data_IF_020592232409
#
_entry.id   IF_020592232409
#
_cell.length_a   1.000
_cell.length_b   1.000
_cell.length_c   1.000
_cell.angle_alpha   90.00
_cell.angle_beta   90.00
_cell.angle_gamma   90.00
#
_symmetry.space_group_name_H-M   'P 1'
#
loop_
_entity.id
_entity.type
_entity.pdbx_description
1 polymer ?
#
# COMPACT_ATOMS: atom_id res chain seq x y z
N UNK A 1 22.39 23.28 17.60
CA UNK A 1 23.13 23.64 16.42
C UNK A 1 22.05 24.09 15.53
N UNK A 2 22.27 25.29 14.91
CA UNK A 2 21.28 25.36 13.10
C UNK A 2 22.45 25.37 12.34
N UNK A 3 22.11 25.03 11.51
CA UNK A 3 22.77 24.67 10.13
C UNK A 3 22.44 25.79 8.71
N UNK A 4 22.33 26.80 8.28
CA UNK A 4 21.53 27.30 7.00
C UNK A 4 22.59 27.41 6.01
N UNK A 5 22.36 27.39 4.80
CA UNK A 5 22.87 27.18 3.58
C UNK A 5 22.55 27.71 2.29
N UNK A 6 22.73 28.40 1.02
CA UNK A 6 21.98 28.88 0.24
C UNK A 6 22.91 29.13 -1.44
N UNK A 7 22.50 28.91 -2.29
CA UNK A 7 23.27 28.87 -3.64
C UNK A 7 22.30 28.85 -4.79
N UNK A 8 22.46 29.51 -5.76
CA UNK A 8 21.79 29.89 -7.41
C UNK A 8 22.66 29.16 -8.54
N UNK A 9 23.73 28.21 -7.63
CA UNK A 9 24.06 26.65 -8.87
C UNK A 9 23.77 25.55 -8.00
N UNK A 10 24.92 24.55 -8.70
CA UNK A 10 24.74 23.27 -7.49
C UNK A 10 24.86 23.69 -6.09
N UNK A 11 24.86 22.51 -4.99
CA UNK A 11 25.38 23.06 -3.76
C UNK A 11 25.40 21.57 -2.99
N UNK A 12 26.81 21.40 -2.69
CA UNK A 12 26.67 20.35 -1.68
C UNK A 12 26.65 21.32 -0.29
N UNK A 13 26.12 20.11 0.72
CA UNK A 13 25.80 20.84 2.29
C UNK A 13 25.99 19.39 2.86
N UNK A 14 27.28 19.65 3.99
CA UNK A 14 27.32 18.93 4.94
C UNK A 14 27.07 19.13 6.60
N UNK A 15 26.08 18.32 6.89
CA UNK A 15 26.12 19.13 8.77
C UNK A 15 25.95 17.61 9.62
N UNK A 16 26.67 17.82 10.50
CA UNK A 16 26.86 16.99 11.52
C UNK A 16 26.68 17.49 13.30
N UNK A 17 26.09 16.91 14.12
CA UNK A 17 25.56 17.46 15.82
C UNK A 17 25.77 16.51 16.56
N UNK A 18 26.49 16.57 17.76
CA UNK A 18 26.24 15.35 18.58
C UNK A 18 25.03 16.05 19.50
N UNK A 19 24.24 17.14 19.81
CA UNK A 19 23.20 17.43 20.10
C UNK A 19 21.65 17.44 19.38
N UNK A 20 20.64 18.09 19.30
CA UNK A 20 19.70 18.62 18.67
C UNK A 20 20.17 19.63 17.36
N UNK A 21 19.78 19.63 16.24
CA UNK A 21 20.31 19.78 15.16
C UNK A 21 18.65 20.34 14.20
N UNK A 22 19.01 21.57 13.92
CA UNK A 22 18.28 22.22 12.78
C UNK A 22 19.13 22.43 11.36
N UNK A 23 18.93 22.05 10.17
CA UNK A 23 19.89 22.15 8.98
C UNK A 23 18.51 22.36 8.04
N UNK A 24 18.98 23.59 7.37
CA UNK A 24 18.00 24.56 6.21
C UNK A 24 18.59 24.91 4.64
N UNK A 25 18.82 24.24 3.89
CA UNK A 25 19.24 24.59 2.55
C UNK A 25 18.64 24.05 1.28
N UNK A 26 18.57 25.35 0.61
CA UNK A 26 18.12 25.77 -0.65
C UNK A 26 19.34 26.04 -1.49
N UNK A 27 18.53 25.34 -3.03
CA UNK A 27 19.55 25.85 -4.04
C UNK A 27 18.70 26.17 -4.98
N UNK A 28 19.07 26.79 -6.24
CA UNK A 28 18.04 27.04 -7.61
C UNK A 28 18.84 25.86 -8.53
N UNK A 29 20.01 25.27 -8.28
CA UNK A 29 20.38 24.14 -9.29
C UNK A 29 20.27 22.46 -8.68
N UNK A 30 21.48 22.08 -9.01
CA UNK A 30 21.31 21.04 -8.30
C UNK A 30 22.14 21.00 -6.85
N UNK A 31 20.86 20.06 -5.88
CA UNK A 31 21.58 19.91 -4.51
C UNK A 31 21.70 18.49 -4.22
N UNK A 32 22.85 17.77 -3.41
CA UNK A 32 23.18 17.58 -1.98
C UNK A 32 23.15 17.75 -1.08
N UNK A 33 22.71 16.92 0.01
CA UNK A 33 22.14 17.26 1.20
C UNK A 33 22.49 16.42 2.25
N UNK A 34 23.24 16.58 3.30
CA UNK A 34 23.49 15.18 4.26
C UNK A 34 23.62 16.07 5.34
N UNK A 35 22.73 15.66 6.31
CA UNK A 35 22.65 15.68 7.53
C UNK A 35 22.92 14.56 8.95
N UNK A 36 23.53 14.68 9.54
CA UNK A 36 23.70 13.46 10.79
C UNK A 36 23.40 14.39 12.29
N UNK A 37 22.55 13.60 12.89
CA UNK A 37 22.65 14.40 14.55
C UNK A 37 23.16 12.89 15.29
N UNK A 38 23.21 12.99 16.61
CA UNK A 38 22.92 11.92 17.89
C UNK A 38 21.56 11.81 18.28
N UNK A 39 21.55 13.31 18.62
CA UNK A 39 19.82 13.88 19.42
C UNK A 39 18.94 14.07 18.47
N UNK A 40 17.93 15.00 18.82
CA UNK A 40 17.11 15.26 17.63
C UNK A 40 17.09 16.06 16.12
N UNK A 41 16.70 15.83 15.23
CA UNK A 41 16.94 16.69 13.80
C UNK A 41 15.90 17.04 13.28
N UNK A 42 15.88 18.30 13.06
CA UNK A 42 15.29 19.18 11.98
C UNK A 42 15.68 19.34 10.53
N UNK A 43 15.51 18.58 9.64
CA UNK A 43 16.37 18.89 8.49
C UNK A 43 15.29 19.31 7.19
N UNK A 44 15.41 20.59 6.50
CA UNK A 44 14.50 20.88 5.76
C UNK A 44 15.51 21.60 4.23
N UNK A 45 15.25 20.60 3.13
CA UNK A 45 16.06 21.23 2.12
C UNK A 45 14.85 21.26 0.83
N UNK A 46 15.06 22.08 0.21
CA UNK A 46 14.80 22.64 -1.60
C UNK A 46 15.62 22.67 -2.34
N UNK A 47 15.21 22.48 -3.48
CA UNK A 47 16.04 22.40 -5.00
C UNK A 47 14.91 23.04 -5.68
N UNK A 48 15.02 23.99 -6.84
CA UNK A 48 14.63 24.35 -8.07
C UNK A 48 15.17 23.09 -9.12
N UNK A 49 16.31 22.80 -9.21
CA UNK A 49 16.89 21.22 -10.09
C UNK A 49 16.53 19.94 -9.38
N UNK A 50 17.50 19.15 -9.87
CA UNK A 50 17.54 17.75 -9.04
C UNK A 50 18.21 17.66 -7.77
N UNK A 51 17.81 16.74 -6.78
CA UNK A 51 17.80 16.77 -5.67
C UNK A 51 18.46 15.22 -4.88
N UNK A 52 19.40 14.88 -4.14
CA UNK A 52 19.78 14.13 -3.28
C UNK A 52 19.54 14.62 -1.99
N UNK A 53 19.20 13.99 -1.00
CA UNK A 53 19.07 14.34 0.16
C UNK A 53 19.23 12.86 1.03
N UNK A 54 20.42 13.07 1.83
CA UNK A 54 20.52 11.81 2.96
C UNK A 54 20.08 12.56 4.92
N UNK A 55 19.44 12.28 5.44
CA UNK A 55 19.48 12.45 6.71
C UNK A 55 19.61 10.79 7.54
N UNK A 56 20.26 11.24 9.02
CA UNK A 56 20.04 10.66 9.75
C UNK A 56 20.25 10.67 11.16
N UNK A 57 19.04 10.22 12.33
CA UNK A 57 18.86 10.69 13.42
C UNK A 57 19.49 9.79 14.49
N UNK A 58 19.87 9.52 15.98
CA UNK A 58 19.75 8.26 16.30
C UNK A 58 18.42 9.20 16.96
N UNK A 59 18.08 10.12 17.29
CA UNK A 59 16.54 10.57 18.05
C UNK A 59 15.61 10.46 17.20
N UNK A 60 14.81 11.58 17.44
CA UNK A 60 13.27 11.45 16.96
C UNK A 60 13.90 12.56 15.45
N UNK A 61 13.31 12.56 14.69
CA UNK A 61 13.44 13.26 13.26
C UNK A 61 12.35 13.94 12.52
N UNK A 62 12.29 14.64 11.82
CA UNK A 62 11.61 15.64 11.25
C UNK A 62 12.41 16.12 9.64
N UNK A 63 12.24 15.68 8.63
CA UNK A 63 12.38 15.88 7.52
C UNK A 63 11.84 16.10 6.41
N UNK A 64 11.44 17.37 5.88
CA UNK A 64 10.73 18.06 4.49
C UNK A 64 11.83 18.31 3.30
N UNK A 65 11.28 17.78 2.38
CA UNK A 65 12.09 17.48 1.16
C UNK A 65 11.47 18.29 -0.01
N UNK A 66 11.60 19.42 -0.64
CA UNK A 66 11.19 19.30 -1.83
C UNK A 66 12.34 19.31 -3.22
N UNK A 67 11.61 19.20 -4.44
CA UNK A 67 12.76 19.44 -5.59
C UNK A 67 11.68 19.91 -6.77
N UNK A 68 11.86 20.32 -7.32
CA UNK A 68 10.96 20.91 -8.62
C UNK A 68 11.79 19.63 -9.82
N UNK A 69 12.98 18.94 -9.83
CA UNK A 69 13.45 18.39 -10.72
C UNK A 69 13.30 16.95 -10.21
N UNK A 70 14.30 15.92 -10.61
CA UNK A 70 14.03 14.63 -10.12
C UNK A 70 14.18 14.56 -8.36
N UNK A 71 14.00 13.71 -7.44
CA UNK A 71 14.60 13.53 -6.30
C UNK A 71 15.09 12.29 -5.82
N UNK A 72 15.94 12.08 -4.92
CA UNK A 72 16.31 10.84 -4.53
C UNK A 72 16.19 11.49 -2.59
N UNK A 73 15.69 11.04 -1.59
CA UNK A 73 15.67 10.89 -0.51
C UNK A 73 15.59 9.91 0.26
N UNK A 74 16.61 9.86 1.64
CA UNK A 74 16.91 8.95 2.09
C UNK A 74 16.88 9.62 3.66
N UNK A 75 16.03 8.91 4.37
CA UNK A 75 15.33 9.10 5.96
C UNK A 75 16.02 7.97 6.74
N UNK A 76 16.56 8.54 7.80
CA UNK A 76 16.66 7.20 9.26
C UNK A 76 16.48 7.74 10.30
N UNK A 77 16.00 6.93 11.04
CA UNK A 77 15.95 7.31 12.64
C UNK A 77 16.14 6.23 13.80
N UNK A 78 16.61 6.65 14.50
CA UNK A 78 16.22 5.18 15.79
C UNK A 78 15.15 5.55 16.50
N UNK A 79 14.70 7.33 16.75
CA UNK A 79 13.82 7.20 17.61
C UNK A 79 12.31 7.27 16.41
N UNK A 80 11.64 8.47 16.62
CA UNK A 80 10.19 8.38 16.01
C UNK A 80 10.73 9.38 14.86
N UNK A 81 10.06 8.98 13.55
CA UNK A 81 10.14 9.63 12.37
C UNK A 81 9.05 10.56 11.87
N UNK A 82 9.20 11.45 11.37
CA UNK A 82 8.39 12.45 10.57
C UNK A 82 9.16 12.66 8.93
N UNK A 83 8.61 11.84 7.84
CA UNK A 83 9.24 12.20 6.65
C UNK A 83 8.42 12.68 5.74
N UNK A 84 8.60 14.01 5.43
CA UNK A 84 7.60 14.46 4.14
C UNK A 84 8.52 14.90 2.62
N UNK A 85 8.23 14.42 1.75
CA UNK A 85 8.97 15.02 0.26
C UNK A 85 7.92 14.76 -1.04
N UNK A 86 8.44 16.14 -1.51
CA UNK A 86 7.81 16.10 -2.71
C UNK A 86 8.24 16.43 -3.88
N UNK A 87 7.87 15.95 -4.75
CA UNK A 87 8.64 16.13 -6.60
C UNK A 87 7.72 16.56 -7.36
N UNK A 88 8.00 17.58 -8.43
CA UNK A 88 7.67 17.83 -9.73
C UNK A 88 8.34 16.52 -10.71
N UNK A 89 9.45 16.11 -10.53
CA UNK A 89 10.02 14.87 -11.71
C UNK A 89 9.70 13.82 -11.15
N UNK A 90 10.58 12.48 -11.41
CA UNK A 90 10.75 11.55 -10.52
C UNK A 90 10.98 11.76 -9.11
N UNK A 91 10.78 10.18 -8.94
CA UNK A 91 11.51 10.34 -7.05
C UNK A 91 11.54 8.72 -6.81
N UNK A 92 12.28 8.58 -5.84
CA UNK A 92 12.80 7.80 -5.56
C UNK A 92 12.89 8.07 -3.75
N UNK A 93 12.60 7.62 -2.76
CA UNK A 93 12.26 8.15 -1.30
C UNK A 93 12.33 6.75 -0.53
N UNK A 94 13.26 6.51 -0.11
CA UNK A 94 13.34 5.76 1.17
C UNK A 94 13.63 5.78 2.77
N UNK A 95 12.74 5.57 3.68
CA UNK A 95 13.06 6.06 5.37
C UNK A 95 12.62 4.79 5.57
N UNK A 96 13.21 4.59 6.71
CA UNK A 96 13.24 3.81 7.90
C UNK A 96 13.25 4.08 9.48
N UNK A 97 12.06 3.63 10.20
CA UNK A 97 12.34 4.27 11.88
C UNK A 97 12.56 2.92 12.61
N UNK A 98 13.28 2.65 13.67
CA UNK A 98 12.64 2.38 14.86
C UNK A 98 12.18 2.16 15.22
N UNK A 99 11.57 3.47 15.72
CA UNK A 99 9.95 3.99 16.42
C UNK A 99 8.78 4.10 15.39
N UNK A 100 7.94 4.85 15.99
CA UNK A 100 6.91 5.27 15.26
C UNK A 100 7.34 6.40 13.77
N UNK A 101 6.65 5.63 13.05
CA UNK A 101 6.77 6.41 11.64
C UNK A 101 5.67 6.91 10.91
N UNK A 102 5.73 8.14 10.71
CA UNK A 102 4.40 9.09 9.56
C UNK A 102 5.13 9.35 8.23
N UNK A 103 5.03 8.91 7.00
CA UNK A 103 5.83 9.19 5.89
C UNK A 103 4.67 9.50 4.47
N UNK A 104 4.97 11.06 4.55
CA UNK A 104 4.18 11.40 3.22
C UNK A 104 5.14 11.76 2.24
N UNK A 105 4.60 10.86 0.82
CA UNK A 105 5.45 11.49 -0.32
C UNK A 105 4.26 11.88 -1.43
N UNK A 106 4.70 12.54 -2.15
CA UNK A 106 4.32 13.30 -3.53
C UNK A 106 4.86 13.35 -4.90
N UNK A 107 4.49 13.01 -6.10
CA UNK A 107 6.14 12.91 -7.06
C UNK A 107 4.16 13.34 -7.86
N UNK A 108 4.66 14.47 -9.21
CA UNK A 108 4.17 14.80 -10.35
C UNK A 108 4.32 13.81 -11.31
N UNK A 109 5.59 13.30 -11.16
CA UNK A 109 6.49 11.91 -12.03
C UNK A 109 6.01 10.99 -12.03
N UNK A 110 6.72 9.88 -12.13
CA UNK A 110 7.24 8.41 -11.36
C UNK A 110 7.46 8.43 -10.21
N UNK A 111 7.26 7.23 -9.32
CA UNK A 111 7.51 7.05 -7.48
C UNK A 111 7.97 5.82 -7.28
N UNK A 112 9.08 5.71 -6.73
CA UNK A 112 9.03 4.61 -6.04
C UNK A 112 9.29 5.19 -4.45
N UNK A 113 8.68 4.30 -3.29
CA UNK A 113 8.29 4.61 -1.76
C UNK A 113 8.90 3.60 -1.18
N UNK A 114 9.35 3.46 -0.69
CA UNK A 114 10.10 2.51 0.80
C UNK A 114 10.02 2.79 1.94
N UNK A 115 9.61 2.25 2.57
CA UNK A 115 8.95 2.86 3.98
C UNK A 115 9.21 1.55 4.77
N UNK A 116 10.31 1.50 6.03
CA UNK A 116 9.57 0.41 7.37
C UNK A 116 9.70 1.23 8.71
N UNK A 117 9.48 0.48 9.26
CA UNK A 117 8.99 1.20 10.91
C UNK A 117 8.96 -0.31 11.74
N UNK A 118 9.83 -0.57 12.85
CA UNK A 118 9.66 -1.71 13.97
C UNK A 118 8.51 -0.98 14.55
N UNK A 119 7.71 0.02 14.83
CA UNK A 119 7.12 0.35 15.76
C UNK A 119 5.44 0.72 14.71
N UNK A 120 4.89 1.47 15.46
CA UNK A 120 3.80 2.17 14.12
C UNK A 120 3.97 2.72 12.92
N UNK A 121 3.32 2.86 12.09
CA UNK A 121 3.35 3.15 10.63
C UNK A 121 1.90 4.11 10.03
N UNK A 122 2.16 5.05 9.90
CA UNK A 122 1.03 5.50 8.61
C UNK A 122 1.95 6.03 7.57
N UNK A 123 1.75 5.42 6.36
CA UNK A 123 2.07 5.86 5.21
C UNK A 123 1.29 6.21 4.01
N UNK A 124 1.39 7.59 3.46
CA UNK A 124 0.90 7.78 2.26
C UNK A 124 1.44 8.29 1.27
N UNK A 125 0.96 7.65 0.00
CA UNK A 125 1.70 7.80 -1.00
C UNK A 125 1.02 8.22 -2.39
N UNK A 126 1.43 9.63 -3.44
CA UNK A 126 0.70 9.76 -4.03
C UNK A 126 1.65 10.38 -5.52
N UNK A 127 1.04 9.65 -6.62
CA UNK A 127 1.53 9.86 -7.75
C UNK A 127 0.61 10.25 -9.13
N UNK A 128 1.18 11.08 -9.96
CA UNK A 128 0.63 11.67 -11.13
C UNK A 128 1.03 10.84 -12.45
N UNK A 129 1.95 10.16 -11.84
CA UNK A 129 2.46 8.84 -13.33
C UNK A 129 2.49 7.41 -12.24
N UNK A 130 3.15 6.73 -12.73
CA UNK A 130 3.77 5.19 -12.29
C UNK A 130 4.07 5.30 -10.70
N UNK A 131 3.62 4.12 -10.27
CA UNK A 131 4.18 3.77 -8.89
C UNK A 131 4.25 2.74 -8.59
N UNK A 132 5.57 2.75 -7.48
CA UNK A 132 6.07 1.71 -6.63
C UNK A 132 5.89 1.73 -5.50
N UNK A 133 4.95 1.43 -4.51
CA UNK A 133 5.12 1.36 -3.43
C UNK A 133 5.30 0.03 -2.03
N UNK A 134 6.24 0.27 -1.60
CA UNK A 134 7.06 -1.06 -0.77
C UNK A 134 6.68 -0.54 0.91
N UNK A 135 6.01 -1.31 1.71
CA UNK A 135 5.71 -0.98 3.11
C UNK A 135 5.77 -1.92 4.11
N UNK A 136 6.32 -1.77 4.67
CA UNK A 136 6.48 -2.71 6.25
C UNK A 136 6.72 -2.46 7.71
N UNK A 137 5.50 -3.12 8.50
CA UNK A 137 5.67 -2.76 10.06
C UNK A 137 5.86 -3.96 10.99
N UNK A 138 6.27 -3.97 11.75
CA UNK A 138 6.35 -4.89 13.01
C UNK A 138 5.14 -4.50 13.98
N UNK A 139 4.47 -2.89 13.89
CA UNK A 139 3.52 -3.32 14.88
C UNK A 139 2.79 -2.82 13.90
N UNK A 140 1.78 -1.83 14.65
CA UNK A 140 0.07 -1.46 13.47
C UNK A 140 0.20 -0.38 12.23
N UNK A 141 -0.46 -0.81 11.28
CA UNK A 141 -0.35 0.06 9.89
C UNK A 141 -1.06 0.31 8.90
N UNK A 142 -0.96 1.65 9.03
CA UNK A 142 -1.90 2.25 7.89
C UNK A 142 -1.26 2.60 6.58
N UNK A 143 -1.44 2.57 5.86
CA UNK A 143 -1.14 2.33 4.31
C UNK A 143 -2.00 3.36 2.97
N UNK A 144 -1.79 4.12 2.61
CA UNK A 144 -3.30 4.80 1.77
C UNK A 144 -2.12 4.83 0.38
N UNK A 145 -1.97 4.22 -0.69
CA UNK A 145 -1.95 4.89 -1.84
C UNK A 145 -2.69 5.10 -3.12
N UNK A 146 -2.26 6.23 -3.86
CA UNK A 146 -3.04 6.70 -4.81
C UNK A 146 -2.09 6.74 -6.19
N UNK A 147 -2.06 6.25 -7.72
CA UNK A 147 -1.83 7.01 -8.70
C UNK A 147 -3.06 7.36 -9.62
N UNK A 148 -2.43 8.17 -10.36
CA UNK A 148 -3.38 8.34 -11.75
C UNK A 148 -2.64 7.63 -12.80
N UNK A 149 -1.47 6.67 -13.00
CA UNK A 149 -1.20 5.72 -13.68
C UNK A 149 -1.24 4.02 -13.35
N UNK A 150 -0.01 3.55 -13.74
CA UNK A 150 0.05 2.02 -13.00
C UNK A 150 0.59 2.12 -11.65
N UNK A 151 -0.20 1.03 -11.36
CA UNK A 151 0.59 1.06 -9.39
C UNK A 151 0.71 -0.46 -9.33
N UNK A 152 1.83 -0.64 -8.30
CA UNK A 152 2.45 -1.64 -7.53
C UNK A 152 2.33 -1.17 -5.82
N UNK A 153 1.62 -1.68 -5.64
CA UNK A 153 1.49 -1.59 -3.98
C UNK A 153 1.81 -2.58 -2.87
N UNK A 154 2.93 -2.70 -2.29
CA UNK A 154 2.94 -3.80 -1.38
C UNK A 154 2.86 -3.66 0.07
N UNK A 155 2.21 -4.45 0.92
CA UNK A 155 1.99 -3.73 2.40
C UNK A 155 2.05 -5.29 3.14
N UNK A 156 3.25 -5.02 4.25
CA UNK A 156 3.00 -6.50 5.37
C UNK A 156 2.79 -5.24 6.16
N UNK A 157 2.77 -6.16 7.35
CA UNK A 157 2.57 -5.75 8.67
C UNK A 157 2.46 -7.17 9.91
N UNK A 158 3.50 -6.99 10.81
CA UNK A 158 3.12 -7.90 12.05
C UNK A 158 2.19 -7.97 12.86
N UNK A 159 1.76 -7.02 13.04
CA UNK A 159 0.56 -6.28 13.75
C UNK A 159 -1.24 -6.03 12.85
N UNK A 160 -1.62 -5.38 13.74
CA UNK A 160 -3.25 -4.78 12.64
C UNK A 160 -2.81 -4.36 11.33
N UNK A 161 -3.57 -4.17 10.52
CA UNK A 161 -3.47 -3.55 9.38
C UNK A 161 -4.26 -2.88 8.55
N UNK A 162 -4.30 -1.52 8.20
CA UNK A 162 -5.52 -0.80 7.24
C UNK A 162 -4.40 -0.95 5.74
N UNK A 163 -5.02 -1.27 4.71
CA UNK A 163 -4.04 -0.62 3.21
C UNK A 163 -5.45 -0.66 2.35
N UNK A 164 -5.63 0.73 1.91
CA UNK A 164 -5.84 1.56 0.97
C UNK A 164 -5.36 1.88 -0.56
N UNK A 165 -5.74 1.06 -2.01
CA UNK A 165 -5.17 1.09 -3.09
C UNK A 165 -5.89 1.86 -3.97
N UNK A 166 -5.76 2.72 -4.86
CA UNK A 166 -6.53 3.16 -5.60
C UNK A 166 -5.71 3.87 -7.14
N UNK A 167 -5.69 3.50 -8.45
CA UNK A 167 -5.21 3.74 -9.41
C UNK A 167 -6.54 3.84 -10.59
N UNK A 168 -6.15 5.02 -11.12
CA UNK A 168 -7.13 5.12 -12.75
C UNK A 168 -6.19 4.26 -13.37
N UNK A 169 -5.36 4.08 -13.33
CA UNK A 169 -4.45 2.76 -14.63
C UNK A 169 -5.08 1.94 -13.63
N UNK A 170 -3.76 0.51 -14.46
CA UNK A 170 -3.91 -0.59 -14.12
C UNK A 170 -3.08 -0.95 -12.53
N UNK A 171 -3.61 -1.85 -11.48
CA UNK A 171 -3.24 -2.31 -10.33
C UNK A 171 -3.04 -3.50 -10.27
N UNK A 172 -1.86 -3.79 -9.42
CA UNK A 172 -1.22 -4.93 -8.37
C UNK A 172 -1.34 -4.50 -7.09
N UNK A 173 -2.26 -4.53 -6.08
CA UNK A 173 -1.62 -4.81 -4.54
C UNK A 173 -1.89 -6.38 -4.10
N UNK A 174 -0.85 -6.50 -2.93
CA UNK A 174 -0.19 -7.29 -2.26
C UNK A 174 -0.56 -6.42 -0.71
N UNK A 175 -1.54 -7.40 0.18
CA UNK A 175 -1.14 -7.01 1.30
C UNK A 175 -1.02 -8.45 1.69
N UNK A 176 -0.23 -8.15 3.04
CA UNK A 176 -0.19 -9.02 3.95
C UNK A 176 -0.43 -9.07 5.42
N UNK A 177 -0.69 -9.67 6.37
CA UNK A 177 -0.90 -9.06 8.25
C UNK A 177 -1.03 -10.97 8.91
N UNK A 178 0.20 -10.69 9.98
CA UNK A 178 -0.41 -11.29 10.73
C UNK A 178 -1.29 -11.35 12.12
N UNK A 179 -1.46 -9.89 12.21
CA UNK A 179 -2.84 -9.78 13.15
C UNK A 179 -4.20 -9.31 11.93
N UNK A 180 -5.17 -8.77 12.58
CA UNK A 180 -6.17 -8.35 11.73
C UNK A 180 -5.91 -7.32 10.70
N UNK A 181 -6.87 -7.63 9.30
CA UNK A 181 -6.39 -6.84 8.66
C UNK A 181 -7.81 -6.37 7.49
N UNK A 182 -8.11 -5.17 7.31
CA UNK A 182 -8.84 -4.30 6.25
C UNK A 182 -8.14 -3.76 5.09
N UNK A 183 -8.49 -4.70 3.93
CA UNK A 183 -8.05 -4.04 2.78
C UNK A 183 -9.05 -3.61 1.35
N UNK A 184 -8.77 -2.61 1.36
CA UNK A 184 -9.43 -1.69 -0.37
C UNK A 184 -8.53 -1.66 -1.41
N UNK A 185 -9.38 -1.85 -2.32
CA UNK A 185 -8.84 -1.39 -3.40
C UNK A 185 -9.69 -1.04 -4.55
N UNK A 186 -9.50 0.14 -5.54
CA UNK A 186 -10.23 0.42 -6.65
C UNK A 186 -9.67 0.32 -7.47
N UNK A 187 -9.48 0.04 -8.92
CA UNK A 187 -9.03 0.51 -10.39
C UNK A 187 -9.87 0.74 -11.41
N UNK A 188 -9.59 1.81 -12.03
CA UNK A 188 -10.53 2.42 -13.28
C UNK A 188 -10.39 1.21 -14.53
N UNK A 189 -8.71 0.76 -14.65
CA UNK A 189 -8.52 -0.47 -15.93
C UNK A 189 -7.75 -1.68 -15.17
N UNK A 190 -7.26 -2.53 -15.45
CA UNK A 190 -6.81 -3.57 -14.92
C UNK A 190 -6.42 -3.72 -13.69
N UNK A 191 -6.97 -5.17 -12.62
CA UNK A 191 -6.67 -5.29 -11.24
C UNK A 191 -6.23 -6.77 -10.67
N UNK A 192 -5.36 -7.02 -10.62
CA UNK A 192 -4.37 -7.99 -9.51
C UNK A 192 -5.10 -7.73 -8.11
N UNK A 193 -5.30 -8.26 -6.73
CA UNK A 193 -5.13 -8.00 -5.55
C UNK A 193 -5.25 -9.18 -4.95
N UNK A 194 -4.10 -9.46 -4.16
CA UNK A 194 -3.57 -10.89 -3.37
C UNK A 194 -3.48 -10.27 -2.11
N UNK A 195 -4.43 -11.09 -1.38
CA UNK A 195 -4.71 -10.43 0.27
C UNK A 195 -4.48 -11.57 1.30
N UNK A 196 -3.31 -12.11 2.23
CA UNK A 196 -3.64 -12.75 3.29
C UNK A 196 -3.53 -12.53 4.52
N UNK A 197 -3.93 -12.99 5.74
CA UNK A 197 -4.49 -12.71 7.51
C UNK A 197 -3.90 -13.89 7.84
N UNK A 198 -2.88 -14.07 8.70
CA UNK A 198 -3.09 -14.92 9.99
C UNK A 198 -4.75 -15.07 10.71
N UNK A 199 -4.86 -13.78 11.08
CA UNK A 199 -6.30 -13.15 11.95
C UNK A 199 -7.14 -13.00 11.15
N UNK A 200 -8.02 -12.18 11.37
CA UNK A 200 -9.57 -11.85 11.05
C UNK A 200 -9.54 -10.67 9.50
N UNK A 201 -10.09 -11.21 8.93
CA UNK A 201 -10.21 -10.30 7.61
C UNK A 201 -11.27 -9.34 6.63
N UNK A 202 -11.15 -8.58 6.35
CA UNK A 202 -12.01 -7.83 5.60
C UNK A 202 -11.37 -7.10 4.23
N UNK A 203 -11.94 -7.51 3.27
CA UNK A 203 -11.88 -7.14 2.01
C UNK A 203 -12.46 -6.89 0.79
N UNK A 204 -12.64 -5.31 0.47
CA UNK A 204 -12.99 -4.64 -0.58
C UNK A 204 -12.79 -4.59 -1.83
N UNK A 205 -12.94 -4.79 -2.50
CA UNK A 205 -12.64 -4.34 -4.23
C UNK A 205 -13.68 -4.15 -5.18
N UNK A 206 -13.31 -3.23 -5.96
CA UNK A 206 -14.06 -2.56 -7.18
C UNK A 206 -13.15 -2.54 -8.23
N UNK A 207 -13.52 -2.95 -9.48
CA UNK A 207 -12.89 -2.32 -10.85
C UNK A 207 -13.98 -2.21 -12.19
N UNK A 208 -13.41 -1.26 -12.81
CA UNK A 208 -14.22 -1.20 -13.84
C UNK A 208 -13.53 -2.13 -15.63
N UNK A 209 -12.86 -2.84 -15.31
CA UNK A 209 -12.17 -3.84 -16.29
C UNK A 209 -12.13 -5.39 -15.61
N UNK A 210 -10.88 -5.87 -16.36
CA UNK A 210 -10.27 -6.74 -15.85
C UNK A 210 -9.63 -7.08 -14.56
N UNK A 211 -10.55 -8.31 -13.89
CA UNK A 211 -10.24 -8.58 -12.25
C UNK A 211 -9.72 -9.55 -11.78
N UNK A 212 -9.02 -9.56 -11.66
CA UNK A 212 -8.02 -10.64 -10.55
C UNK A 212 -8.17 -10.66 -8.62
N UNK A 213 -8.89 -11.66 -8.26
CA UNK A 213 -8.75 -11.29 -6.53
C UNK A 213 -8.66 -12.56 -5.97
N UNK A 214 -7.70 -12.69 -5.21
CA UNK A 214 -7.29 -14.18 -4.23
C UNK A 214 -7.23 -13.24 -2.76
N UNK A 215 -7.72 -14.38 -1.96
CA UNK A 215 -8.06 -13.84 -1.10
C UNK A 215 -8.00 -15.45 0.05
N UNK A 216 -7.10 -15.51 1.14
CA UNK A 216 -6.79 -16.04 1.86
C UNK A 216 -6.98 -15.83 3.59
N UNK A 217 -7.65 -16.91 4.36
CA UNK A 217 -7.45 -16.35 5.99
C UNK A 217 -7.10 -17.47 6.82
N UNK A 218 -6.68 -17.41 8.04
CA UNK A 218 -6.65 -18.70 9.02
C UNK A 218 -8.11 -18.77 10.07
N UNK A 219 -8.68 -17.20 10.12
CA UNK A 219 -9.74 -17.33 11.24
C UNK A 219 -10.74 -16.93 10.68
N UNK A 220 -11.82 -16.10 10.56
CA UNK A 220 -13.08 -15.31 10.02
C UNK A 220 -12.75 -14.33 8.79
N UNK A 221 -13.75 -14.68 7.77
CA UNK A 221 -13.42 -13.47 6.44
C UNK A 221 -14.73 -13.05 5.77
N UNK A 222 -14.51 -11.49 5.90
CA UNK A 222 -15.59 -11.16 4.85
C UNK A 222 -14.98 -10.65 3.82
N UNK A 223 -15.43 -10.68 2.47
CA UNK A 223 -14.81 -10.75 1.36
C UNK A 223 -16.25 -9.98 0.20
N UNK A 224 -16.07 -8.42 -0.40
CA UNK A 224 -16.50 -8.14 -1.07
C UNK A 224 -16.41 -7.32 -2.51
N UNK A 225 -16.49 -8.24 -3.57
CA UNK A 225 -15.81 -8.04 -4.91
C UNK A 225 -16.95 -7.45 -6.26
N UNK A 226 -16.43 -6.17 -6.19
CA UNK A 226 -17.85 -5.82 -7.41
C UNK A 226 -16.95 -5.51 -8.90
N UNK A 227 -17.18 -5.84 -9.98
CA UNK A 227 -16.57 -5.44 -11.02
C UNK A 227 -17.45 -5.54 -12.38
N UNK A 228 -17.40 -4.04 -13.47
CA UNK A 228 -17.77 -3.83 -14.62
C UNK A 228 -16.97 -4.26 -15.97
N UNK A 229 -16.81 -5.66 -15.88
CA UNK A 229 -16.31 -6.50 -16.79
C UNK A 229 -15.72 -8.21 -16.09
N UNK A 230 -15.02 -8.57 -16.52
CA UNK A 230 -14.53 -10.56 -16.41
C UNK A 230 -13.47 -9.85 -15.00
N UNK A 231 -13.98 -11.33 -14.44
CA UNK A 231 -14.02 -11.36 -13.15
C UNK A 231 -13.34 -12.94 -12.77
N UNK A 232 -12.49 -13.19 -11.82
CA UNK A 232 -11.74 -14.53 -11.07
C UNK A 232 -11.59 -13.84 -9.76
N UNK A 233 -12.38 -15.18 -9.04
CA UNK A 233 -12.84 -14.11 -7.79
C UNK A 233 -12.23 -16.13 -6.53
N UNK A 234 -10.88 -15.73 -5.89
CA UNK A 234 -10.69 -17.22 -5.49
C UNK A 234 -10.33 -16.75 -3.75
N UNK A 235 -11.26 -17.57 -3.21
CA UNK A 235 -11.62 -17.01 -1.40
C UNK A 235 -11.02 -18.26 -0.84
N UNK A 236 -10.52 -18.42 0.11
CA UNK A 236 -9.99 -19.97 1.04
C UNK A 236 -10.37 -18.71 2.56
N UNK A 237 -10.74 -20.06 3.65
CA UNK A 237 -10.52 -19.65 4.45
C UNK A 237 -10.57 -20.82 5.74
N UNK A 238 -9.74 -20.67 6.75
CA UNK A 238 -10.03 -21.98 7.97
C UNK A 238 -11.22 -22.01 8.66
N UNK A 239 -11.66 -20.69 8.97
CA UNK A 239 -12.83 -20.40 9.74
C UNK A 239 -13.97 -19.90 9.07
N UNK A 240 -14.92 -19.48 9.45
CA UNK A 240 -16.43 -18.25 9.02
C UNK A 240 -15.81 -17.26 7.75
N UNK A 241 -16.89 -17.85 7.10
CA UNK A 241 -16.48 -16.96 5.67
C UNK A 241 -17.90 -16.54 5.52
N UNK A 242 -17.52 -15.26 5.01
CA UNK A 242 -18.87 -14.59 4.07
C UNK A 242 -17.96 -14.05 2.54
N UNK A 243 -18.35 -14.26 1.79
CA UNK A 243 -18.05 -13.74 0.06
C UNK A 243 -19.46 -13.30 -0.97
N UNK A 244 -19.12 -12.44 -1.18
CA UNK A 244 -20.12 -11.94 -2.07
C UNK A 244 -19.37 -11.04 -3.42
N UNK A 245 -19.87 -11.84 -4.19
CA UNK A 245 -19.28 -11.31 -5.81
C UNK A 245 -20.74 -10.74 -6.69
N UNK A 246 -19.89 -10.04 -7.42
CA UNK A 246 -21.08 -9.38 -8.32
C UNK A 246 -20.10 -8.95 -9.58
N UNK A 247 -20.85 -9.32 -10.93
CA UNK A 247 -20.13 -8.34 -12.07
C UNK A 247 -21.04 -8.53 -13.01
N UNK A 248 -20.72 -7.44 -14.17
CA UNK A 248 -21.86 -7.28 -15.08
C UNK A 248 -21.08 -7.66 -16.42
N UNK A 249 -20.13 -8.56 -16.44
CA UNK A 249 -19.30 -9.46 -17.35
C UNK A 249 -19.26 -11.04 -17.00
N UNK A 250 -18.55 -11.51 -17.52
CA UNK A 250 -18.24 -13.05 -17.27
C UNK A 250 -17.56 -13.22 -15.79
N UNK A 251 -17.66 -14.16 -14.95
CA UNK A 251 -17.86 -14.28 -13.55
C UNK A 251 -17.43 -15.91 -13.72
N UNK A 252 -16.29 -16.17 -12.54
CA UNK A 252 -15.58 -16.90 -11.89
C UNK A 252 -15.43 -16.85 -10.52
N UNK A 253 -16.25 -17.65 -9.93
CA UNK A 253 -15.67 -17.68 -8.67
C UNK A 253 -15.54 -19.28 -7.77
N UNK A 254 -14.33 -18.80 -7.13
CA UNK A 254 -14.03 -20.47 -6.23
C UNK A 254 -13.88 -19.66 -4.97
N UNK A 255 -14.75 -20.62 -4.03
CA UNK A 255 -14.74 -20.65 -2.35
C UNK A 255 -14.77 -21.74 -1.94
N UNK A 256 -13.53 -21.77 -0.99
CA UNK A 256 -13.45 -22.63 -0.09
C UNK A 256 -13.24 -22.12 1.27
N UNK A 257 -13.88 -23.19 2.54
CA UNK A 257 -14.12 -23.15 4.05
C UNK A 257 -13.89 -24.70 4.94
N UNK A 258 -13.11 -24.06 5.83
CA UNK A 258 -13.23 -25.83 6.71
C UNK A 258 -14.25 -24.99 7.90
N UNK A 259 -15.03 -24.50 8.06
CA UNK A 259 -15.96 -23.90 8.61
C UNK A 259 -17.26 -22.96 8.11
N UNK A 260 -17.95 -22.63 8.71
CA UNK A 260 -19.14 -22.33 8.32
C UNK A 260 -19.20 -21.05 7.10
N UNK A 261 -19.94 -21.17 6.01
CA UNK A 261 -19.82 -20.67 4.68
C UNK A 261 -20.93 -20.08 4.48
N UNK A 262 -21.18 -18.55 4.37
CA UNK A 262 -22.16 -17.97 3.12
C UNK A 262 -21.47 -17.36 2.10
N UNK A 263 -21.34 -18.03 0.42
CA UNK A 263 -21.70 -17.31 -0.60
C UNK A 263 -22.88 -16.76 -1.65
N UNK A 264 -22.46 -15.51 -2.07
CA UNK A 264 -23.29 -14.99 -2.93
C UNK A 264 -22.24 -14.32 -4.46
N UNK A 265 -23.00 -15.15 -5.43
CA UNK A 265 -22.75 -14.92 -6.79
C UNK A 265 -23.68 -13.91 -7.39
N UNK A 266 -23.79 -13.07 -8.82
CA UNK A 266 -24.36 -12.54 -9.56
C UNK A 266 -23.41 -12.15 -10.59
N UNK A 267 -23.80 -12.27 -11.67
CA UNK A 267 -23.30 -12.18 -12.79
C UNK A 267 -24.47 -11.61 -14.40
N UNK A 268 -24.49 -10.83 -14.97
CA UNK A 268 -25.21 -10.05 -15.90
C UNK A 268 -24.73 -10.83 -17.16
N UNK A 269 -23.41 -11.99 -16.87
CA UNK A 269 -22.86 -12.32 -18.11
C UNK A 269 -22.56 -14.16 -17.84
N UNK A 270 -22.13 -14.64 -18.50
CA UNK A 270 -21.81 -16.10 -17.90
C UNK A 270 -21.11 -16.30 -16.90
N UNK A 271 -20.97 -17.36 -15.85
CA UNK A 271 -21.17 -17.44 -14.69
C UNK A 271 -20.73 -19.29 -14.07
N UNK A 272 -19.73 -18.85 -13.53
CA UNK A 272 -19.24 -20.35 -13.34
C UNK A 272 -18.91 -20.19 -11.50
N UNK A 273 -19.50 -20.86 -10.55
CA UNK A 273 -19.70 -20.58 -8.86
C UNK A 273 -19.19 -22.27 -8.65
N UNK A 274 -18.30 -22.30 -7.94
CA UNK A 274 -17.78 -23.47 -7.47
C UNK A 274 -17.49 -22.94 -5.52
N UNK A 275 -18.33 -24.18 -5.22
CA UNK A 275 -18.22 -24.19 -3.38
C UNK A 275 -18.36 -25.30 -2.46
N UNK A 276 -16.94 -25.15 -1.65
CA UNK A 276 -16.70 -26.41 -1.05
C UNK A 276 -16.59 -25.82 0.55
N UNK A 277 -17.55 -26.48 1.40
CA UNK A 277 -17.31 -26.54 3.03
C UNK A 277 -17.23 -27.77 3.54
N UNK A 278 -16.67 -27.78 4.68
CA UNK A 278 -16.69 -29.12 5.80
C UNK A 278 -17.55 -28.43 6.88
N UNK A 279 -17.66 -27.26 7.06
CA UNK A 279 -19.02 -26.69 7.67
C UNK A 279 -20.22 -26.27 7.47
N UNK A 280 -21.54 -25.67 8.22
CA UNK A 280 -22.55 -24.99 7.55
C UNK A 280 -22.20 -24.53 6.13
N UNK A 281 -23.29 -24.29 5.32
CA UNK A 281 -22.93 -24.05 3.88
C UNK A 281 -24.60 -23.16 3.30
N UNK A 282 -24.44 -21.95 2.86
CA UNK A 282 -25.06 -21.62 1.95
C UNK A 282 -24.69 -20.86 1.11
N UNK A 283 -25.23 -21.12 -0.40
CA UNK A 283 -24.46 -20.99 -1.61
C UNK A 283 -26.26 -20.06 -2.19
N UNK A 284 -25.71 -19.20 -2.63
CA UNK A 284 -26.51 -18.67 -3.84
C UNK A 284 -25.74 -18.24 -5.00
N UNK A 285 -26.73 -18.59 -6.27
CA UNK A 285 -25.95 -17.84 -7.60
C UNK A 285 -27.11 -17.55 -8.59
N UNK A 286 -27.15 -16.40 -9.14
CA UNK A 286 -27.78 -16.00 -10.22
C UNK A 286 -27.09 -15.16 -11.35
N UNK A 287 -27.28 -15.40 -12.55
CA UNK A 287 -26.84 -14.83 -14.19
C UNK A 287 -28.00 -15.23 -14.96
N UNK A 288 -27.92 -14.11 -15.84
CA UNK A 288 -28.82 -13.58 -16.80
C UNK A 288 -27.93 -14.25 -18.26
N UNK A 289 -26.70 -14.41 -18.16
CA UNK A 289 -26.31 -15.87 -19.37
C UNK A 289 -26.20 -17.29 -18.92
N UNK A 290 -24.90 -18.11 -19.32
CA UNK A 290 -24.80 -19.26 -18.74
C UNK A 290 -24.18 -19.59 -17.54
N UNK A 291 -24.89 -20.49 -17.02
CA UNK A 291 -24.79 -20.79 -15.19
C UNK A 291 -24.11 -21.91 -15.33
N UNK A 292 -23.06 -22.07 -14.58
CA UNK A 292 -22.02 -23.74 -13.99
C UNK A 292 -22.33 -23.60 -12.92
N UNK A 293 -23.32 -24.29 -11.99
CA UNK A 293 -22.88 -23.94 -10.44
C UNK A 293 -22.63 -25.59 -9.53
N UNK A 294 -21.29 -25.66 -9.41
CA UNK A 294 -21.07 -26.92 -8.47
C UNK A 294 -20.73 -26.41 -6.41
N UNK A 295 -21.48 -27.43 -6.30
CA UNK A 295 -21.52 -27.50 -4.64
C UNK A 295 -21.32 -28.92 -4.50
N UNK A 296 -19.95 -29.10 -3.59
CA UNK A 296 -19.50 -30.49 -3.06
C UNK A 296 -19.80 -30.25 -1.17
N UNK A 297 -19.58 -31.10 -1.07
CA UNK A 297 -19.64 -31.40 0.86
C UNK A 297 -18.56 -32.86 0.47
N UNK A 298 -17.53 -32.15 1.24
CA UNK A 298 -17.02 -33.39 2.57
C UNK A 298 -17.78 -34.39 3.55
N UNK A 299 -18.46 -34.59 3.03
CA UNK A 299 -18.91 -35.74 4.49
C UNK A 299 -18.13 -36.78 4.95
N UNK A 300 -17.63 -36.42 6.51
CA UNK A 300 -16.38 -37.19 6.76
C UNK A 300 -16.29 -37.06 8.39
#
# INVERSE_FOLDING_TARGET
>A
MSNRAQSNGSKSNRAQSNGSKSNRTQSNGSMSNRAQSNGSMSNRAQSNGSKSNRAQSNGSKSNRTQSNGSMSNRAQSNGSMSNRAQSNGSKSNRAQSNGSKSNRTQSNGSMSNRAQSNGSMSNRAQSNGSKSNRTQSNGSKSNRTQSNGSMSNRAQSNGSMSNRAQSNGSMSNRAQSNGSKSNRAQSNGSKSNRSQSNGSKSNREQSNGSKSNQVQSNRSKSNRAQNNGSKSNRVQSNGSKSNRTQSNGSMSNRAQSNGSMSNRAQSNGSKSNRTQSTGSKSNSAQSDGSESNGAQRDDR
#
